data_IF_733071064576
#
_entry.id   IF_733071064576
#
_cell.length_a   1.000
_cell.length_b   1.000
_cell.length_c   1.000
_cell.angle_alpha   90.00
_cell.angle_beta   90.00
_cell.angle_gamma   90.00
#
_symmetry.space_group_name_H-M   'P 1'
#
loop_
_entity.id
_entity.type
_entity.pdbx_description
1 polymer ?
#
# COMPACT_ATOMS: atom_id res chain seq x y z
N UNK A 1 -3.46 19.70 -0.75
CA UNK A 1 -4.07 19.39 0.55
C UNK A 1 -5.06 17.88 0.04
N UNK A 2 -4.76 16.96 0.29
CA UNK A 2 -6.26 16.07 0.46
C UNK A 2 -7.33 16.45 1.28
N UNK A 3 -8.50 16.30 0.75
CA UNK A 3 -10.03 16.90 0.89
C UNK A 3 -10.48 15.63 1.78
N UNK A 4 -10.86 14.80 3.12
CA UNK A 4 -11.39 13.92 3.03
C UNK A 4 -13.03 14.64 3.95
N UNK A 5 -13.88 13.62 3.59
CA UNK A 5 -14.32 12.06 2.84
C UNK A 5 -13.83 12.86 1.31
N UNK A 6 -13.59 12.01 0.48
CA UNK A 6 -13.09 12.07 -0.74
C UNK A 6 -13.91 10.54 -1.44
N UNK A 7 -14.96 11.28 -2.46
CA UNK A 7 -15.34 9.16 -3.37
C UNK A 7 -15.10 10.25 -4.74
N UNK A 8 -14.43 8.93 -5.05
CA UNK A 8 -14.45 9.35 -6.67
C UNK A 8 -14.83 7.69 -7.51
N UNK A 9 -16.31 8.10 -8.23
CA UNK A 9 -16.41 6.92 -9.24
C UNK A 9 -16.45 7.54 -11.12
N UNK A 10 -15.74 7.04 -11.12
CA UNK A 10 -15.82 6.47 -12.79
C UNK A 10 -16.32 5.37 -13.47
N UNK A 11 -17.15 5.65 -14.73
CA UNK A 11 -17.76 4.76 -15.33
C UNK A 11 -17.57 4.86 -16.74
N UNK A 12 -16.99 3.70 -17.48
CA UNK A 12 -17.08 3.38 -18.82
C UNK A 12 -18.04 3.28 -19.53
N UNK A 13 -18.49 3.50 -20.63
CA UNK A 13 -19.27 3.23 -21.68
C UNK A 13 -19.91 1.65 -22.26
N UNK A 14 -18.66 0.92 -21.64
CA UNK A 14 -18.73 -0.73 -21.62
C UNK A 14 -19.12 -1.35 -20.19
N UNK A 15 -19.85 -0.50 -19.11
CA UNK A 15 -20.37 -0.75 -17.99
C UNK A 15 -19.23 -1.04 -16.81
N UNK A 16 -17.84 -0.90 -17.17
CA UNK A 16 -16.80 -1.40 -16.31
C UNK A 16 -17.26 0.10 -15.10
N UNK A 17 -17.15 0.10 -13.80
CA UNK A 17 -17.33 1.45 -12.95
C UNK A 17 -15.74 0.65 -11.81
N UNK A 18 -15.87 2.08 -11.65
CA UNK A 18 -14.51 1.89 -10.53
C UNK A 18 -14.95 2.96 -10.06
N UNK A 19 -14.95 2.50 -8.18
CA UNK A 19 -15.61 3.36 -7.39
C UNK A 19 -14.41 3.53 -6.06
N UNK A 20 -13.61 4.51 -6.29
CA UNK A 20 -12.96 4.74 -5.11
C UNK A 20 -13.78 5.75 -3.47
N UNK A 21 -13.60 5.18 -2.34
CA UNK A 21 -13.75 6.04 -1.31
C UNK A 21 -12.61 5.87 -0.46
N UNK A 22 -12.32 7.29 0.00
CA UNK A 22 -11.38 8.00 0.69
C UNK A 22 -11.87 8.46 2.13
N UNK A 23 -11.87 7.95 3.26
CA UNK A 23 -12.00 8.36 4.54
C UNK A 23 -10.84 8.73 5.17
N UNK A 24 -10.99 9.54 6.24
CA UNK A 24 -10.21 9.96 7.07
C UNK A 24 -10.71 9.45 8.49
N UNK A 25 -10.75 8.13 9.41
CA UNK A 25 -11.45 7.98 10.78
C UNK A 25 -11.00 8.52 11.95
N UNK A 26 -9.50 8.77 11.70
CA UNK A 26 -9.77 9.92 12.38
C UNK A 26 -7.96 11.00 12.10
N UNK A 27 -7.22 11.60 13.06
CA UNK A 27 -6.13 12.77 12.82
C UNK A 27 -5.32 11.89 11.77
N UNK A 28 -5.47 10.43 12.53
CA UNK A 28 -3.93 9.64 12.24
C UNK A 28 -4.43 8.35 11.21
N UNK A 29 -5.53 8.29 11.26
CA UNK A 29 -6.57 6.74 10.66
C UNK A 29 -7.06 7.47 8.94
N UNK A 30 -6.79 6.46 8.01
CA UNK A 30 -7.10 6.72 6.62
C UNK A 30 -7.63 5.63 6.35
N UNK A 31 -8.89 5.18 5.66
CA UNK A 31 -9.06 4.37 5.24
C UNK A 31 -9.52 4.80 3.70
N UNK A 32 -9.07 3.86 2.80
CA UNK A 32 -9.71 4.02 1.34
C UNK A 32 -10.30 2.35 0.71
N UNK A 33 -11.17 2.44 0.28
CA UNK A 33 -11.71 1.69 -0.46
C UNK A 33 -11.81 1.67 -1.51
N UNK A 34 -11.90 0.39 -2.63
CA UNK A 34 -12.07 1.16 -3.87
C UNK A 34 -12.77 -0.97 -4.20
N UNK A 35 -13.77 -0.19 -5.34
CA UNK A 35 -14.79 -1.39 -5.91
C UNK A 35 -14.75 -1.20 -7.59
N UNK A 36 -13.96 -2.66 -8.22
CA UNK A 36 -14.02 -2.26 -9.77
C UNK A 36 -15.11 -3.25 -10.24
N UNK A 37 -15.89 -2.96 -10.88
CA UNK A 37 -16.83 -3.59 -12.04
C UNK A 37 -16.18 -3.82 -13.29
N UNK A 38 -16.68 -5.17 -14.22
CA UNK A 38 -16.31 -5.49 -15.26
C UNK A 38 -17.32 -5.25 -16.29
N UNK A 39 -18.03 -5.40 -17.24
CA UNK A 39 -19.20 -5.05 -18.27
C UNK A 39 -20.05 -5.52 -16.74
N UNK A 40 -20.76 -5.01 -15.80
CA UNK A 40 -21.91 -5.33 -15.11
C UNK A 40 -21.16 -6.89 -13.69
N UNK A 41 -19.89 -7.12 -13.90
CA UNK A 41 -19.67 -8.14 -13.23
C UNK A 41 -18.74 -7.42 -11.73
N UNK A 42 -18.84 -7.54 -10.42
CA UNK A 42 -18.12 -7.26 -9.42
C UNK A 42 -16.85 -8.04 -9.71
N UNK A 43 -15.55 -7.55 -9.76
CA UNK A 43 -14.34 -8.33 -10.43
C UNK A 43 -13.57 -8.16 -8.83
N UNK A 44 -13.04 -6.63 -8.15
CA UNK A 44 -12.10 -6.73 -7.16
C UNK A 44 -12.99 -5.80 -6.40
N UNK A 45 -12.18 -6.17 -5.36
CA UNK A 45 -12.82 -5.19 -3.63
C UNK A 45 -11.35 -4.98 -3.26
N UNK A 46 -10.94 -3.94 -2.94
CA UNK A 46 -9.53 -3.25 -2.06
C UNK A 46 -9.80 -2.74 -1.42
N UNK A 47 -9.48 -2.59 0.03
CA UNK A 47 -10.04 -2.41 1.69
C UNK A 47 -8.54 -2.17 1.96
N UNK A 48 -7.73 -0.47 2.21
CA UNK A 48 -6.28 -0.17 2.30
C UNK A 48 -6.85 0.48 3.65
N UNK A 49 -6.29 0.38 5.19
CA UNK A 49 -6.05 0.80 6.15
C UNK A 49 -4.84 1.61 6.40
N UNK A 50 -4.61 2.82 6.72
CA UNK A 50 -3.59 3.09 7.07
C UNK A 50 -3.34 4.10 8.19
N UNK A 51 -2.23 3.70 8.85
CA UNK A 51 -2.07 4.47 10.40
C UNK A 51 -0.93 5.31 10.05
N UNK A 52 -0.89 6.50 10.43
CA UNK A 52 -0.04 7.04 10.39
C UNK A 52 0.32 7.74 12.13
N UNK A 53 1.85 7.15 12.94
CA UNK A 53 1.71 7.57 13.97
C UNK A 53 2.91 8.96 13.86
N UNK A 54 3.35 9.01 14.91
CA UNK A 54 4.27 10.29 14.67
C UNK A 54 5.76 9.43 14.42
N UNK A 55 6.10 8.54 15.18
CA UNK A 55 7.42 7.70 14.77
C UNK A 55 6.77 6.58 13.78
N UNK A 56 5.95 5.95 13.39
CA UNK A 56 5.73 5.14 12.88
C UNK A 56 4.40 5.04 11.65
N UNK A 57 4.46 4.08 10.75
CA UNK A 57 3.41 3.96 9.61
C UNK A 57 2.79 2.63 9.67
N UNK A 58 1.51 2.39 9.61
CA UNK A 58 1.19 0.70 9.35
C UNK A 58 0.34 1.18 8.56
N UNK A 59 0.47 0.58 7.56
CA UNK A 59 -0.81 0.13 6.17
C UNK A 59 -0.69 -1.58 6.02
N UNK A 60 -2.38 -1.83 5.83
CA UNK A 60 -2.96 -2.84 5.87
C UNK A 60 -3.92 -3.05 4.51
N UNK A 61 -3.72 -3.79 3.50
CA UNK A 61 -4.34 -3.77 2.22
C UNK A 61 -5.34 -4.95 2.12
N UNK A 62 -6.17 -5.00 1.45
CA UNK A 62 -7.13 -6.31 1.76
C UNK A 62 -7.35 -6.24 0.17
N UNK A 63 -7.05 -7.10 -0.82
CA UNK A 63 -7.16 -7.14 -2.25
C UNK A 63 -7.97 -8.14 -2.34
N UNK A 64 -9.29 -8.00 -3.34
CA UNK A 64 -9.99 -9.39 -3.63
C UNK A 64 -10.25 -10.24 -2.67
N UNK A 65 -10.62 -10.33 -1.64
CA UNK A 65 -11.06 -11.47 -0.86
C UNK A 65 -12.26 -12.15 -1.85
N UNK A 66 -12.34 -12.96 -1.97
CA UNK A 66 -12.74 -13.95 -2.54
C UNK A 66 -13.50 -15.05 -0.88
N UNK A 67 -14.72 -14.75 -1.07
CA UNK A 67 -15.32 -15.35 0.07
C UNK A 67 -15.65 -17.42 -0.54
N UNK A 68 -15.79 -17.15 -2.06
CA UNK A 68 -17.20 -18.22 -2.49
C UNK A 68 -15.86 -19.02 -2.62
N UNK A 69 -14.74 -18.46 -3.68
CA UNK A 69 -13.74 -18.89 -3.87
C UNK A 69 -12.29 -19.42 -3.03
N UNK A 70 -12.33 -18.93 -1.77
CA UNK A 70 -11.46 -18.92 -0.40
C UNK A 70 -10.02 -18.31 -1.21
N UNK A 71 -10.22 -17.19 -1.57
CA UNK A 71 -8.94 -16.63 -2.14
C UNK A 71 -8.62 -15.15 -1.52
N UNK A 72 -7.95 -14.78 -0.98
CA UNK A 72 -7.47 -13.40 -0.25
C UNK A 72 -6.32 -13.11 -0.38
N UNK A 73 -5.90 -11.96 -0.52
CA UNK A 73 -4.77 -10.96 -0.75
C UNK A 73 -4.59 -9.95 0.62
N UNK A 74 -3.94 -10.24 1.41
CA UNK A 74 -3.71 -9.63 2.48
C UNK A 74 -1.88 -8.84 2.59
N UNK A 75 -1.63 -7.51 2.61
CA UNK A 75 -0.25 -6.67 2.51
C UNK A 75 -1.00 -5.98 3.70
N UNK A 76 0.45 -6.19 4.50
CA UNK A 76 0.97 -5.17 5.68
C UNK A 76 2.27 -4.97 5.55
N UNK A 77 1.84 -3.51 5.69
CA UNK A 77 3.67 -2.57 5.35
C UNK A 77 3.59 -2.22 7.05
N UNK A 78 4.87 -2.25 7.53
CA UNK A 78 4.88 -1.33 8.83
C UNK A 78 6.32 -0.99 8.54
N UNK A 79 6.50 0.57 8.93
CA UNK A 79 7.81 1.47 8.79
C UNK A 79 7.74 2.06 9.96
N UNK A 80 8.96 2.28 10.76
CA UNK A 80 9.31 2.46 12.06
C UNK A 80 10.48 3.77 11.82
N UNK A 81 10.41 5.15 11.71
CA UNK A 81 11.68 5.85 12.17
C UNK A 81 12.54 4.87 13.58
N UNK A 82 13.76 4.83 13.57
CA UNK A 82 14.62 4.52 14.50
C UNK A 82 15.55 5.72 14.74
N UNK A 83 15.56 6.72 13.96
CA UNK A 83 16.05 7.39 13.63
C UNK A 83 16.00 8.95 12.98
N UNK A 84 16.30 9.91 13.37
CA UNK A 84 15.88 11.21 12.19
C UNK A 84 16.19 10.95 10.99
N UNK A 85 17.22 10.00 10.52
CA UNK A 85 17.57 9.87 9.22
C UNK A 85 17.29 8.45 8.53
N UNK A 86 16.85 6.99 10.14
CA UNK A 86 16.79 6.04 9.45
C UNK A 86 15.41 5.36 9.72
N UNK A 87 14.55 5.14 8.75
CA UNK A 87 13.57 4.35 8.70
C UNK A 87 13.73 3.25 8.60
N UNK A 88 12.69 1.99 9.35
CA UNK A 88 13.09 0.62 9.07
C UNK A 88 11.74 0.05 8.63
N UNK A 89 11.60 -0.95 8.42
CA UNK A 89 10.27 -1.92 8.31
C UNK A 89 10.07 -2.96 7.32
N UNK A 90 8.95 -3.64 7.02
CA UNK A 90 8.67 -4.73 6.41
C UNK A 90 7.24 -4.62 5.76
N UNK A 91 7.19 -5.55 4.89
CA UNK A 91 5.71 -5.20 4.02
C UNK A 91 5.79 -7.02 3.91
N UNK A 92 4.50 -7.27 4.69
CA UNK A 92 4.60 -9.13 4.64
C UNK A 92 2.78 -9.06 3.19
N UNK A 93 3.25 -9.64 2.42
CA UNK A 93 2.22 -10.04 1.51
C UNK A 93 1.67 -11.50 1.59
N UNK A 94 0.79 -11.76 2.10
CA UNK A 94 0.39 -13.11 2.29
C UNK A 94 -1.50 -12.98 1.32
N UNK A 95 -1.04 -13.69 -0.11
CA UNK A 95 -1.80 -14.10 -0.85
C UNK A 95 -2.03 -15.79 -0.34
N UNK A 96 -3.19 -16.09 -0.21
CA UNK A 96 -4.37 -17.40 -0.24
C UNK A 96 -4.91 -17.71 -1.47
N UNK A 97 -4.69 -18.98 -2.18
CA UNK A 97 -5.66 -19.16 -3.26
C UNK A 97 -5.83 -20.43 -3.44
N UNK A 98 -6.73 -21.22 -3.46
CA UNK A 98 -7.51 -22.54 -3.75
C UNK A 98 -6.27 -23.53 -4.09
N UNK A 99 -5.60 -23.93 -3.84
CA UNK A 99 -4.53 -24.97 -3.99
C UNK A 99 -3.16 -24.23 -3.73
N UNK A 100 -2.63 -22.72 -3.52
CA UNK A 100 -1.72 -22.23 -3.48
C UNK A 100 -1.90 -21.38 -2.48
N UNK A 101 -0.59 -21.56 -1.59
CA UNK A 101 -0.81 -20.59 -0.09
C UNK A 101 0.50 -19.87 -0.20
N UNK A 102 0.78 -18.89 -0.16
CA UNK A 102 1.96 -18.09 -0.48
C UNK A 102 2.44 -16.62 0.80
N UNK A 103 2.96 -16.66 1.54
CA UNK A 103 3.79 -15.86 2.37
C UNK A 103 4.42 -15.28 1.93
N UNK A 104 4.83 -13.76 1.50
CA UNK A 104 6.43 -13.29 0.88
C UNK A 104 6.56 -12.11 2.32
N UNK A 105 7.94 -12.20 2.92
CA UNK A 105 8.40 -11.24 3.76
C UNK A 105 9.28 -10.39 3.55
N UNK A 106 9.09 -8.92 3.12
CA UNK A 106 10.04 -8.03 2.48
C UNK A 106 10.33 -7.53 3.77
N UNK A 107 11.79 -7.24 3.99
CA UNK A 107 12.35 -6.34 4.86
C UNK A 107 12.57 -4.68 4.08
N UNK A 108 12.24 -3.49 4.53
CA UNK A 108 12.72 -2.34 3.83
C UNK A 108 13.26 -1.13 4.78
N UNK A 109 14.74 -0.76 4.23
CA UNK A 109 15.19 0.31 4.81
C UNK A 109 15.12 1.90 4.49
N UNK A 110 15.05 2.68 4.79
CA UNK A 110 15.30 3.75 4.25
C UNK A 110 16.49 4.84 4.75
N UNK A 111 17.31 5.11 4.31
CA UNK A 111 18.21 6.61 5.21
C UNK A 111 18.55 7.60 4.31
N UNK A 112 18.41 8.55 4.56
CA UNK A 112 18.20 9.79 4.28
C UNK A 112 19.01 10.83 5.05
N UNK A 113 20.03 10.67 4.17
CA UNK A 113 21.18 12.16 4.38
C UNK A 113 20.83 13.10 3.68
N UNK A 114 21.62 14.06 4.51
CA UNK A 114 21.23 15.75 3.98
C UNK A 114 20.93 15.80 2.42
N UNK A 115 22.05 15.23 1.88
CA UNK A 115 21.95 15.43 0.08
C UNK A 115 21.54 14.15 -0.87
N UNK A 116 21.38 12.87 -0.40
CA UNK A 116 20.87 11.82 -0.44
C UNK A 116 20.17 11.14 0.40
N UNK A 117 19.67 10.22 -0.40
CA UNK A 117 19.12 9.06 0.12
C UNK A 117 18.61 8.08 -0.35
N UNK A 118 18.76 6.71 0.36
CA UNK A 118 19.12 5.29 -0.14
C UNK A 118 17.98 4.59 0.45
N UNK A 119 17.32 3.78 -0.34
CA UNK A 119 16.16 2.53 -0.02
C UNK A 119 16.75 1.49 -0.64
N UNK A 120 16.95 0.50 0.63
CA UNK A 120 16.72 -1.34 0.74
C UNK A 120 15.65 -1.69 0.68
N UNK A 121 15.23 -2.47 -0.42
CA UNK A 121 14.34 -3.79 -0.08
C UNK A 121 14.74 -5.01 -0.42
N UNK A 122 14.74 -6.04 0.86
CA UNK A 122 15.38 -7.20 0.60
C UNK A 122 13.87 -8.06 1.01
N UNK A 123 13.76 -9.08 0.52
CA UNK A 123 12.37 -10.19 0.23
C UNK A 123 12.95 -11.15 -0.51
N UNK A 124 11.77 -12.21 -0.24
CA UNK A 124 11.83 -13.02 -0.79
C UNK A 124 12.02 -13.18 -2.28
N UNK A 125 11.48 -12.71 -2.93
CA UNK A 125 11.71 -12.32 -4.45
C UNK A 125 12.81 -11.75 -5.19
N UNK A 126 13.73 -11.23 -4.19
CA UNK A 126 14.89 -10.57 -4.44
C UNK A 126 15.38 -8.88 -3.33
N UNK A 127 16.38 -8.44 -4.22
CA UNK A 127 16.63 -7.45 -3.15
C UNK A 127 17.00 -6.18 -4.13
N UNK A 128 16.30 -4.85 -3.99
CA UNK A 128 16.59 -4.00 -4.49
C UNK A 128 16.59 -2.45 -3.77
N UNK A 129 17.68 -2.53 -4.58
CA UNK A 129 18.32 -1.30 -3.46
C UNK A 129 18.79 0.36 -4.31
N UNK A 130 18.09 1.49 -3.99
CA UNK A 130 17.76 2.50 -4.99
C UNK A 130 18.63 4.12 -4.16
N UNK A 131 19.42 4.64 -4.93
CA UNK A 131 19.96 5.93 -4.33
C UNK A 131 19.90 6.95 -5.25
N UNK A 132 19.28 7.87 -4.19
CA UNK A 132 18.87 9.27 -4.59
C UNK A 132 19.92 10.11 -4.22
N UNK A 133 20.62 10.89 -4.98
CA UNK A 133 21.09 12.33 -5.02
C UNK A 133 20.62 13.50 -5.54
N UNK A 134 20.53 14.55 -4.60
CA UNK A 134 19.95 15.92 -5.19
C UNK A 134 21.20 17.11 -5.50
N UNK A 135 21.74 16.94 -6.61
CA UNK A 135 23.01 18.02 -6.91
C UNK A 135 22.06 19.11 -6.79
N UNK A 136 21.47 19.66 -7.14
CA UNK A 136 20.86 21.05 -7.32
C UNK A 136 19.41 21.69 -7.08
N UNK A 137 18.85 22.95 -7.04
CA UNK A 137 17.54 22.93 -6.92
C UNK A 137 17.00 22.79 -8.16
N UNK A 138 17.95 23.02 -9.56
CA UNK A 138 17.23 23.19 -10.40
C UNK A 138 16.87 21.66 -11.62
N UNK A 139 17.95 20.88 -10.91
CA UNK A 139 18.01 18.86 -11.39
C UNK A 139 17.95 18.04 -10.02
#
# INVERSE_FOLDING_TARGET
PQVFPTLVGDMDSAGSLNAQALQLLGDRLRAKAVFQTHQAKFVTWQFDGEYRGDDCTATLTLGNPDVLGGSVIVVAHFLQSVTSRLVLGGELVYHRRPGEEGAILTLAGKYAAPNWVTTLNVGYGGAHASYYHRANEQV
#
